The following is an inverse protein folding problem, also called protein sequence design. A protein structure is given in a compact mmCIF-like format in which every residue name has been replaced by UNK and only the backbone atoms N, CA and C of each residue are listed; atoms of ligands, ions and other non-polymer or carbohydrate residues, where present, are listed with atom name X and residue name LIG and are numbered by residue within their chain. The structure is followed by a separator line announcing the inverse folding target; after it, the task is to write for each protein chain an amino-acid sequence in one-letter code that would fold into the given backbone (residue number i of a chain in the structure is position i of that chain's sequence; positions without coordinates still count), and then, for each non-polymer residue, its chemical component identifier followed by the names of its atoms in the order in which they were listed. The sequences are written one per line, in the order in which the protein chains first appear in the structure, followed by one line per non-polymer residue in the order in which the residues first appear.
data_IF_564074422453
#
_entry.id   IF_564074422453
#
_cell.length_a   1.000
_cell.length_b   1.000
_cell.length_c   1.000
_cell.angle_alpha   90.00
_cell.angle_beta   90.00
_cell.angle_gamma   90.00
#
_symmetry.space_group_name_H-M   'P 1'
#
loop_
_entity.id
_entity.type
_entity.pdbx_description
1 polymer ?
#
# COMPACT_ATOMS: atom_id res chain seq x y z
N UNK A 1 -7.87 -7.63 17.70
CA UNK A 1 -6.72 -7.71 18.97
C UNK A 1 -6.11 -6.70 18.96
N UNK A 2 -5.82 -5.58 19.69
CA UNK A 2 -4.87 -4.47 19.75
C UNK A 2 -3.51 -4.61 20.08
N UNK A 3 -2.48 -4.33 19.23
CA UNK A 3 -0.89 -4.85 19.61
C UNK A 3 -1.03 -6.35 19.08
N UNK A 4 -1.33 -7.09 18.60
CA UNK A 4 -1.51 -8.81 18.09
C UNK A 4 -0.34 -8.57 17.48
N UNK A 5 0.24 -7.62 16.46
CA UNK A 5 1.26 -7.80 15.51
C UNK A 5 2.63 -8.18 16.56
N UNK A 6 2.57 -6.57 17.42
CA UNK A 6 3.59 -6.53 18.66
C UNK A 6 3.99 -7.63 19.17
N UNK A 7 2.98 -8.54 19.86
CA UNK A 7 2.89 -9.52 21.13
C UNK A 7 3.70 -10.81 19.75
N UNK A 8 2.99 -10.95 18.83
CA UNK A 8 3.52 -12.00 17.80
C UNK A 8 5.44 -11.60 17.90
N UNK A 9 5.39 -10.23 17.25
CA UNK A 9 6.93 -10.49 17.52
C UNK A 9 7.70 -10.16 18.49
N UNK A 10 7.05 -10.18 19.41
CA UNK A 10 7.83 -10.55 20.81
C UNK A 10 9.01 -11.52 21.18
N UNK A 11 7.93 -12.55 20.48
CA UNK A 11 8.69 -13.54 20.52
C UNK A 11 9.88 -14.38 19.64
N UNK A 12 10.26 -13.39 18.98
CA UNK A 12 11.15 -13.71 18.01
C UNK A 12 12.81 -13.51 18.92
N UNK A 13 13.65 -13.92 19.22
CA UNK A 13 14.94 -13.92 19.72
C UNK A 13 15.65 -13.26 18.62
N UNK A 14 16.20 -13.09 17.30
CA UNK A 14 16.99 -12.89 16.08
C UNK A 14 15.90 -12.28 15.16
N UNK A 15 16.72 -11.37 14.29
CA UNK A 15 16.27 -10.93 12.99
C UNK A 15 15.70 -12.00 11.94
N UNK A 16 16.46 -13.80 11.92
CA UNK A 16 16.07 -14.30 11.32
C UNK A 16 14.65 -15.32 11.62
N UNK A 17 14.38 -15.26 13.27
CA UNK A 17 13.15 -15.50 13.04
C UNK A 17 11.81 -14.80 13.26
N UNK A 18 12.24 -13.56 13.49
CA UNK A 18 11.34 -12.11 13.04
C UNK A 18 11.35 -12.61 10.96
N UNK A 19 12.38 -12.16 10.64
CA UNK A 19 11.92 -12.93 8.99
C UNK A 19 10.83 -13.99 8.73
N UNK A 20 11.46 -15.30 9.44
CA UNK A 20 10.73 -16.29 9.27
C UNK A 20 9.10 -15.86 9.69
N UNK A 21 8.97 -15.25 10.98
CA UNK A 21 7.28 -15.13 11.00
C UNK A 21 7.06 -14.12 9.98
N UNK A 22 7.42 -13.56 10.09
CA UNK A 22 6.59 -12.54 8.38
C UNK A 22 6.88 -13.25 7.28
N UNK A 23 7.75 -13.54 6.73
CA UNK A 23 7.42 -14.43 5.55
C UNK A 23 6.38 -15.99 5.64
N UNK A 24 6.38 -16.56 7.46
CA UNK A 24 4.72 -17.49 7.22
C UNK A 24 3.69 -17.06 6.49
N UNK A 25 3.56 -15.65 7.47
CA UNK A 25 2.32 -14.95 7.14
C UNK A 25 1.94 -14.27 5.40
N UNK A 26 3.46 -14.54 4.73
CA UNK A 26 3.19 -14.15 3.17
C UNK A 26 2.01 -14.99 2.60
N UNK A 27 1.93 -14.74 1.45
CA UNK A 27 1.10 -15.81 0.31
C UNK A 27 1.98 -16.84 0.15
N UNK A 28 1.39 -17.68 0.13
CA UNK A 28 2.04 -19.26 0.03
C UNK A 28 2.72 -19.44 1.64
N UNK A 29 2.43 -18.92 2.87
CA UNK A 29 2.95 -19.21 3.64
C UNK A 29 2.21 -20.32 4.76
N UNK A 30 2.85 -21.00 5.54
CA UNK A 30 1.79 -21.85 6.12
C UNK A 30 0.82 -21.35 7.22
N UNK A 31 0.98 -19.88 7.61
CA UNK A 31 0.55 -19.07 8.23
C UNK A 31 -0.11 -17.87 7.89
N UNK A 32 -0.38 -18.23 6.28
CA UNK A 32 -0.94 -16.78 5.30
C UNK A 32 -2.48 -17.25 5.98
N UNK A 33 -3.08 -15.50 6.18
CA UNK A 33 -3.91 -15.45 6.37
C UNK A 33 -5.39 -16.44 6.04
N UNK A 34 -5.92 -17.70 6.15
CA UNK A 34 -6.88 -18.24 5.77
C UNK A 34 -7.96 -17.48 5.80
N UNK A 35 -8.41 -17.34 3.88
CA UNK A 35 -9.24 -16.68 2.86
C UNK A 35 -10.62 -16.18 3.88
N UNK A 36 -10.70 -15.44 4.11
CA UNK A 36 -12.63 -15.49 4.61
C UNK A 36 -13.40 -15.55 3.79
N UNK A 37 -13.99 -16.47 4.32
CA UNK A 37 -15.23 -17.29 3.97
C UNK A 37 -16.46 -15.74 3.15
N UNK A 38 -16.00 -15.23 3.71
CA UNK A 38 -17.06 -13.94 3.46
C UNK A 38 -16.06 -12.63 3.38
N UNK A 39 -16.57 -11.07 2.83
CA UNK A 39 -15.72 -10.23 2.63
C UNK A 39 -16.52 -9.05 4.46
N UNK A 40 -15.69 -8.66 4.61
CA UNK A 40 -16.00 -7.72 6.44
C UNK A 40 -16.66 -7.00 5.79
N UNK A 41 -17.63 -6.59 6.90
CA UNK A 41 -18.77 -5.77 6.30
C UNK A 41 -18.15 -4.25 6.79
N UNK A 42 -17.20 -4.04 7.67
CA UNK A 42 -16.88 -2.69 7.97
C UNK A 42 -15.36 -2.00 7.75
N UNK A 43 -14.93 -3.02 6.90
CA UNK A 43 -13.40 -3.20 6.26
C UNK A 43 -13.12 -3.70 4.96
N UNK A 44 -14.00 -2.75 3.69
CA UNK A 44 -14.41 -2.61 2.64
C UNK A 44 -13.13 -2.50 1.72
N UNK A 45 -12.40 -1.26 2.00
CA UNK A 45 -11.85 -1.24 1.31
C UNK A 45 -10.32 -0.90 2.18
N UNK A 46 -9.00 -1.62 1.66
CA UNK A 46 -7.70 -1.87 2.04
C UNK A 46 -7.52 -0.59 2.79
N UNK A 47 -6.81 -0.59 3.93
CA UNK A 47 -6.08 1.01 4.29
C UNK A 47 -4.89 0.36 4.92
N UNK A 48 -3.60 0.85 4.16
CA UNK A 48 -2.08 0.68 5.13
C UNK A 48 -1.84 1.62 6.18
N UNK A 49 -2.83 1.02 7.28
CA UNK A 49 -2.28 2.28 8.12
C UNK A 49 -2.87 3.93 8.27
N UNK A 50 -2.24 4.86 8.62
CA UNK A 50 -2.76 6.12 8.72
C UNK A 50 -1.97 6.96 7.68
N UNK A 51 -2.35 7.40 6.27
CA UNK A 51 -2.43 7.98 5.99
C UNK A 51 -2.80 9.81 5.72
N UNK A 52 -2.17 10.27 5.61
CA UNK A 52 -2.84 11.66 5.54
C UNK A 52 -2.12 12.46 4.43
N UNK A 53 -2.71 13.24 3.01
CA UNK A 53 -2.28 13.76 2.46
C UNK A 53 -2.75 15.36 2.64
N UNK A 54 -1.02 16.24 2.99
CA UNK A 54 -1.73 17.96 3.45
C UNK A 54 -1.33 18.74 1.98
N UNK A 55 -2.44 19.42 2.10
CA UNK A 55 -2.49 20.08 0.45
C UNK A 55 -2.80 21.45 1.34
N UNK A 56 -2.62 22.71 0.78
CA UNK A 56 -2.17 24.15 0.64
C UNK A 56 -3.63 24.31 1.60
N UNK A 57 -4.91 24.38 1.54
CA UNK A 57 -5.92 24.34 1.68
C UNK A 57 -7.12 23.22 3.04
N UNK A 58 -6.51 22.05 3.21
CA UNK A 58 -7.19 20.60 3.69
C UNK A 58 -6.17 19.75 3.49
N UNK A 59 -6.45 18.97 4.29
CA UNK A 59 -5.98 17.80 4.91
C UNK A 59 -6.70 16.77 4.39
N UNK A 60 -6.07 15.28 3.60
CA UNK A 60 -7.35 14.66 2.89
C UNK A 60 -6.83 12.78 3.38
N UNK A 61 -7.66 12.26 4.00
CA UNK A 61 -8.08 11.01 4.72
C UNK A 61 -8.25 9.82 3.69
N UNK A 62 -8.30 8.48 3.56
CA UNK A 62 -8.47 7.54 3.40
C UNK A 62 -9.03 6.44 4.57
N UNK A 63 -10.24 6.76 4.35
CA UNK A 63 -11.37 5.53 5.27
C UNK A 63 -11.64 4.42 5.05
N UNK A 64 -12.09 3.35 5.58
CA UNK A 64 -12.32 2.37 4.41
C UNK A 64 -13.88 2.46 4.19
N UNK A 65 -14.44 2.76 3.87
CA UNK A 65 -15.74 3.91 3.21
C UNK A 65 -15.42 4.71 2.27
N UNK A 66 -13.96 5.57 1.99
CA UNK A 66 -14.12 6.58 1.16
C UNK A 66 -13.32 7.38 1.91
N UNK A 67 -13.13 8.83 1.63
CA UNK A 67 -12.64 9.64 1.80
C UNK A 67 -12.68 11.04 2.45
N UNK A 68 -11.89 11.42 3.56
CA UNK A 68 -12.47 12.66 4.85
C UNK A 68 -11.08 14.06 3.91
N UNK A 69 -12.35 14.72 3.94
CA UNK A 69 -11.41 16.07 3.33
C UNK A 69 -11.61 17.04 4.30
N UNK A 70 -10.51 17.29 4.95
CA UNK A 70 -10.56 18.16 5.79
C UNK A 70 -10.68 20.06 5.84
N UNK A 71 -11.06 20.19 5.42
CA UNK A 71 -11.21 21.93 4.81
C UNK A 71 -11.41 22.80 5.69
N UNK A 72 -10.86 24.43 5.30
CA UNK A 72 -10.70 25.10 6.43
C UNK A 72 -11.99 25.70 6.82
N UNK A 73 -13.13 25.37 6.65
CA UNK A 73 -14.56 25.60 6.86
C UNK A 73 -15.52 24.03 7.13
N UNK A 74 -14.55 23.20 6.92
CA UNK A 74 -16.05 22.37 6.71
C UNK A 74 -14.65 20.87 6.99
N UNK A 75 -15.83 19.69 6.85
CA UNK A 75 -15.37 18.37 6.75
C UNK A 75 -16.03 17.76 5.78
N UNK A 76 -16.20 17.45 4.51
CA UNK A 76 -16.36 16.49 3.62
C UNK A 76 -16.28 15.25 3.58
N UNK A 77 -17.18 14.21 3.10
CA UNK A 77 -17.39 13.34 3.04
C UNK A 77 -17.06 12.79 1.53
N UNK A 78 -16.71 12.12 1.01
CA UNK A 78 -16.91 11.87 -0.22
C UNK A 78 -16.92 9.71 -0.01
N UNK A 79 -18.58 9.22 0.10
CA UNK A 79 -18.10 8.15 0.03
C UNK A 79 -17.46 7.42 -1.43
N UNK A 80 -17.12 5.87 -1.10
CA UNK A 80 -16.42 5.21 -1.95
C UNK A 80 -17.37 3.56 -2.10
N UNK A 81 -17.91 3.17 -3.08
CA UNK A 81 -18.95 2.06 -3.48
C UNK A 81 -17.83 0.81 -3.17
N UNK A 82 -18.43 -0.05 -2.18
CA UNK A 82 -18.18 -1.59 -1.45
C UNK A 82 -17.53 -2.20 -3.28
N UNK A 83 -16.18 -2.23 -3.18
CA UNK A 83 -15.62 -3.38 -3.92
C UNK A 83 -16.13 -4.36 -4.22
N UNK A 84 -16.50 -5.19 -5.53
CA UNK A 84 -16.87 -6.33 -5.60
C UNK A 84 -15.81 -7.56 -5.49
N UNK A 85 -14.91 -7.09 -5.89
CA UNK A 85 -13.81 -8.41 -5.73
C UNK A 85 -12.39 -7.03 -5.15
N UNK A 86 -12.05 -7.51 -3.58
CA UNK A 86 -10.76 -6.55 -3.05
C UNK A 86 -9.69 -6.62 -4.54
N UNK A 87 -9.13 -5.26 -4.91
CA UNK A 87 -7.80 -5.66 -5.56
C UNK A 87 -8.16 -6.01 -7.00
N UNK A 88 -9.17 -6.23 -7.49
CA UNK A 88 -9.58 -6.39 -8.83
C UNK A 88 -8.73 -5.18 -10.07
N UNK A 89 -8.49 -3.93 -9.49
CA UNK A 89 -7.98 -3.02 -10.34
C UNK A 89 -6.47 -3.18 -10.59
N UNK A 90 -5.53 -4.32 -9.64
CA UNK A 90 -4.76 -4.69 -10.14
C UNK A 90 -5.04 -6.27 -11.36
N UNK A 91 -5.80 -6.83 -11.42
CA UNK A 91 -6.05 -7.80 -12.11
C UNK A 91 -6.26 -7.38 -13.74
N UNK A 92 -7.12 -6.19 -13.69
CA UNK A 92 -7.99 -5.21 -14.77
C UNK A 92 -6.82 -4.91 -15.57
N UNK A 93 -6.06 -4.30 -15.16
CA UNK A 93 -4.52 -3.49 -15.26
C UNK A 93 -3.98 -4.57 -16.42
N UNK A 94 -3.56 -5.30 -15.46
CA UNK A 94 -2.55 -6.83 -15.68
C UNK A 94 -3.40 -6.84 -16.82
N UNK A 95 -4.56 -7.14 -17.39
CA UNK A 95 -5.06 -7.84 -18.13
C UNK A 95 -5.17 -7.10 -19.71
N UNK A 96 -5.51 -5.38 -19.48
CA UNK A 96 -5.55 -4.84 -20.27
C UNK A 96 -4.38 -4.14 -20.88
N UNK A 97 -2.83 -4.46 -20.07
CA UNK A 97 -1.91 -4.29 -20.45
C UNK A 97 -1.55 -5.21 -21.45
N UNK A 98 -1.82 -6.39 -21.49
CA UNK A 98 -1.65 -7.82 -22.43
C UNK A 98 -2.58 -8.26 -22.89
N UNK A 99 -3.43 -7.81 -22.88
CA UNK A 99 -4.40 -8.30 -24.23
C UNK A 99 -4.75 -7.01 -24.81
N UNK A 100 -5.36 -6.16 -24.00
CA UNK A 100 -5.84 -4.44 -25.03
C UNK A 100 -4.56 -3.57 -25.03
N UNK A 101 -3.05 -4.07 -25.13
CA UNK A 101 -1.79 -2.96 -25.34
C UNK A 101 -1.84 -1.80 -24.65
N UNK A 102 -3.05 -1.88 -23.42
CA UNK A 102 -3.11 -0.58 -22.44
C UNK A 102 -1.64 -0.25 -22.09
N UNK A 103 -1.09 1.19 -22.14
CA UNK A 103 0.45 1.44 -21.07
C UNK A 103 -0.17 1.34 -19.76
N UNK A 104 0.18 -0.05 -18.87
CA UNK A 104 0.31 -0.10 -17.34
C UNK A 104 0.50 1.41 -16.72
N UNK A 105 -0.39 1.87 -15.48
CA UNK A 105 -0.01 2.60 -14.96
C UNK A 105 1.30 2.14 -13.83
N UNK A 106 1.27 0.45 -13.55
CA UNK A 106 2.67 0.08 -12.59
C UNK A 106 3.49 -0.30 -13.69
N UNK A 107 4.26 0.05 -14.40
CA UNK A 107 5.15 -0.49 -15.47
C UNK A 107 6.52 -1.09 -14.76
N UNK A 108 7.21 -1.57 -14.80
CA UNK A 108 8.12 -2.10 -14.76
C UNK A 108 9.36 -1.05 -14.24
N UNK A 109 9.55 -0.03 -14.91
CA UNK A 109 10.21 1.27 -14.68
C UNK A 109 9.86 1.89 -13.39
N UNK A 110 8.51 2.09 -13.06
CA UNK A 110 8.15 2.57 -12.02
C UNK A 110 8.26 1.67 -11.06
N UNK A 111 8.31 0.29 -10.91
CA UNK A 111 8.83 -0.53 -10.14
C UNK A 111 10.08 -0.61 -10.15
N UNK A 112 10.86 -0.49 -10.77
CA UNK A 112 12.61 -0.21 -10.37
C UNK A 112 12.49 1.35 -9.64
N UNK A 113 12.04 2.12 -10.17
CA UNK A 113 12.10 3.13 -9.32
C UNK A 113 11.95 3.31 -7.70
N UNK A 114 10.34 2.46 -8.01
CA UNK A 114 9.87 2.08 -6.04
C UNK A 114 11.00 1.28 -5.21
N UNK A 115 11.90 0.02 -6.37
CA UNK A 115 12.94 -0.62 -5.18
C UNK A 115 14.08 0.41 -5.14
N UNK A 116 14.12 1.57 -5.64
CA UNK A 116 15.35 2.27 -5.75
C UNK A 116 15.06 3.08 -4.29
N UNK A 117 14.17 3.37 -3.96
CA UNK A 117 13.22 4.25 -2.71
C UNK A 117 13.40 3.16 -1.78
N UNK A 118 12.72 2.11 -1.80
CA UNK A 118 13.58 1.01 -0.89
C UNK A 118 14.89 0.88 -0.39
N UNK A 119 15.90 0.89 -1.28
CA UNK A 119 17.43 0.87 -1.69
C UNK A 119 17.94 1.84 -0.97
N UNK A 120 17.22 2.98 -1.09
CA UNK A 120 17.74 4.68 -0.71
C UNK A 120 17.40 4.98 0.71
N UNK A 121 16.29 4.08 1.76
CA UNK A 121 15.99 4.35 2.65
C UNK A 121 16.80 3.56 3.76
N UNK A 122 17.90 2.42 3.15
CA UNK A 122 18.42 1.67 3.60
C UNK A 122 19.73 2.29 3.96
N UNK A 123 20.00 2.62 2.44
CA UNK A 123 21.62 3.73 2.63
C UNK A 123 21.64 4.21 3.47
N UNK A 124 20.14 5.36 3.30
CA UNK A 124 20.29 6.85 4.13
C UNK A 124 20.42 6.39 5.65
N UNK A 125 19.86 5.38 6.45
CA UNK A 125 19.98 4.65 7.52
C UNK A 125 21.28 4.43 8.08
N UNK A 126 22.29 4.03 7.10
CA UNK A 126 23.25 3.74 7.51
C UNK A 126 24.19 4.50 7.68
N UNK A 127 24.03 5.71 6.72
CA UNK A 127 25.32 6.77 6.32
C UNK A 127 24.69 8.14 7.25
N UNK A 128 23.18 8.47 7.29
CA UNK A 128 22.79 9.18 8.28
C UNK A 128 22.82 10.56 7.31
N UNK A 129 22.23 10.55 5.86
CA UNK A 129 22.09 11.27 4.65
C UNK A 129 21.12 11.42 3.98
N UNK A 130 20.78 12.49 3.04
CA UNK A 130 19.87 12.72 2.18
C UNK A 130 20.63 10.86 0.82
N UNK A 131 19.82 10.86 -0.31
CA UNK A 131 20.26 9.61 -0.85
C UNK A 131 19.42 10.27 -2.43
N UNK A 132 20.24 10.44 -3.11
CA UNK A 132 19.73 11.35 -4.62
C UNK A 132 19.42 10.16 -5.62
N UNK A 133 18.28 10.15 -5.84
CA UNK A 133 17.37 8.48 -6.90
C UNK A 133 17.58 9.74 -8.17
N UNK A 134 17.87 8.16 -9.19
CA UNK A 134 18.43 8.48 -10.16
C UNK A 134 17.49 7.60 -11.35
N UNK A 135 16.47 6.26 -10.65
CA UNK A 135 15.58 5.80 -11.44
C UNK A 135 14.02 6.27 -11.54
N UNK A 136 13.77 7.64 -11.02
CA UNK A 136 12.36 7.84 -10.70
C UNK A 136 11.56 8.35 -12.34
N UNK A 137 10.47 8.04 -12.34
CA UNK A 137 9.97 7.77 -14.11
C UNK A 137 8.51 8.42 -13.60
N UNK A 138 7.84 9.60 -14.49
CA UNK A 138 6.37 9.43 -13.93
C UNK A 138 5.61 8.58 -14.37
N UNK A 139 4.61 7.46 -13.86
CA UNK A 139 3.46 6.65 -14.48
C UNK A 139 3.04 7.45 -15.60
N UNK A 140 3.21 6.63 -16.92
CA UNK A 140 2.37 6.67 -17.83
C UNK A 140 1.13 7.39 -18.15
N UNK A 141 0.20 6.35 -17.23
CA UNK A 141 -1.22 6.07 -16.88
C UNK A 141 -2.15 7.17 -16.23
N UNK A 142 -1.19 8.12 -16.32
CA UNK A 142 -1.98 9.30 -14.81
C UNK A 142 -1.59 10.52 -16.13
N UNK A 143 -3.55 10.38 -16.77
CA UNK A 143 -3.49 11.41 -17.64
C UNK A 143 -3.89 12.53 -16.56
N UNK A 144 -3.49 14.24 -16.61
CA UNK A 144 -3.56 14.91 -15.83
C UNK A 144 -5.06 15.80 -16.77
#
# INVERSE_FOLDING_TARGET
RYGAARQALAAAKDPAAEAAIKAGRAYGGPNGVNRPREAPTDRQHENFGLFVISCAQADIRPMPDGVRVYADKAIDFHPLPDPIVPRTEVIDELHAAVFDNAPPLHSGEWGRATLEVCRAIVQSADESREIPLKHQVTPEGLRA
#
